data_IF_882118177706
#
_entry.id   IF_882118177706
#
_cell.length_a   1.000
_cell.length_b   1.000
_cell.length_c   1.000
_cell.angle_alpha   90.00
_cell.angle_beta   90.00
_cell.angle_gamma   90.00
#
_symmetry.space_group_name_H-M   'P 1'
#
loop_
_entity.id
_entity.type
_entity.pdbx_description
1 polymer ?
#
# COMPACT_ATOMS: atom_id res chain seq x y z
N UNK A 1 -7.69 -13.21 -13.96
CA UNK A 1 -8.31 -12.00 -13.39
C UNK A 1 -7.30 -11.02 -12.91
N UNK A 2 -6.33 -9.99 -13.08
CA UNK A 2 -5.57 -9.26 -12.24
C UNK A 2 -6.02 -7.78 -11.79
N UNK A 3 -6.66 -8.12 -10.07
CA UNK A 3 -6.85 -6.86 -9.60
C UNK A 3 -5.31 -6.01 -8.72
N UNK A 4 -5.29 -4.90 -8.91
CA UNK A 4 -4.60 -3.83 -8.11
C UNK A 4 -4.88 -2.85 -7.46
N UNK A 5 -4.32 -3.37 -5.71
CA UNK A 5 -4.80 -2.63 -4.88
C UNK A 5 -3.82 -1.25 -5.07
N UNK A 6 -4.11 0.06 -5.45
CA UNK A 6 -3.17 0.76 -5.21
C UNK A 6 -3.55 2.55 -4.52
N UNK A 7 -2.64 3.83 -4.57
CA UNK A 7 -3.25 4.47 -3.39
C UNK A 7 -1.92 4.85 -2.70
N UNK A 8 -1.91 6.24 -2.07
CA UNK A 8 -0.57 7.03 -1.52
C UNK A 8 -0.13 5.94 -0.43
N UNK A 9 1.08 6.11 -0.27
CA UNK A 9 1.47 5.67 1.37
C UNK A 9 1.08 5.77 2.41
N UNK A 10 0.75 4.73 3.42
CA UNK A 10 0.14 4.80 4.58
C UNK A 10 -1.55 5.35 4.62
N UNK A 11 -2.49 4.19 3.92
CA UNK A 11 -3.89 4.67 3.70
C UNK A 11 -4.39 3.66 4.04
N UNK A 12 -3.71 2.47 4.35
CA UNK A 12 -4.24 1.26 4.91
C UNK A 12 -4.43 -0.10 3.76
N UNK A 13 -3.95 -0.04 2.87
CA UNK A 13 -4.04 -0.75 1.43
C UNK A 13 -3.59 -2.23 1.88
N UNK A 14 -2.40 -2.24 2.69
CA UNK A 14 -2.14 -3.55 3.05
C UNK A 14 -3.46 -4.12 3.90
N UNK A 15 -4.12 -3.58 4.78
CA UNK A 15 -5.26 -4.03 5.53
C UNK A 15 -6.37 -4.43 4.81
N UNK A 16 -6.42 -3.66 3.39
CA UNK A 16 -7.54 -3.71 2.67
C UNK A 16 -7.49 -5.57 1.83
N UNK A 17 -5.87 -5.13 1.94
CA UNK A 17 -5.61 -6.71 0.61
C UNK A 17 -5.90 -7.99 1.97
N UNK A 18 -5.16 -8.09 2.89
CA UNK A 18 -5.43 -8.72 4.18
C UNK A 18 -6.63 -9.28 3.94
N UNK A 19 -7.95 -8.54 3.95
CA UNK A 19 -9.54 -8.52 4.48
C UNK A 19 -9.86 -9.48 2.51
N UNK A 20 -9.43 -8.39 1.79
CA UNK A 20 -9.93 -9.75 0.62
C UNK A 20 -9.42 -10.65 0.58
N UNK A 21 -8.34 -11.44 0.81
CA UNK A 21 -7.66 -12.33 0.64
C UNK A 21 -8.13 -13.13 1.84
N UNK A 22 -8.12 -13.04 3.29
CA UNK A 22 -9.37 -13.84 4.23
C UNK A 22 -10.78 -13.97 3.65
N UNK A 23 -11.23 -13.20 2.66
CA UNK A 23 -12.46 -12.80 2.40
C UNK A 23 -12.65 -14.24 1.24
N UNK A 24 -11.56 -14.14 0.39
CA UNK A 24 -11.84 -15.30 -1.03
C UNK A 24 -11.06 -16.67 -0.30
N UNK A 25 -10.04 -16.82 0.76
CA UNK A 25 -9.82 -17.77 1.36
C UNK A 25 -10.99 -18.28 2.16
N UNK A 26 -11.82 -17.98 2.79
CA UNK A 26 -13.33 -18.16 3.12
C UNK A 26 -14.28 -19.34 2.09
N UNK A 27 -14.25 -18.36 0.60
CA UNK A 27 -14.95 -19.25 0.25
C UNK A 27 -13.95 -19.72 -0.90
N UNK A 28 -13.33 -20.39 -0.37
CA UNK A 28 -12.66 -21.12 -1.47
C UNK A 28 -12.13 -20.99 -2.95
N UNK A 29 -11.93 -19.67 -3.05
CA UNK A 29 -11.47 -18.82 -3.86
C UNK A 29 -9.46 -19.14 -4.34
N UNK A 30 -9.04 -19.66 -5.90
CA UNK A 30 -7.67 -19.48 -5.24
C UNK A 30 -7.34 -19.12 -5.68
N UNK A 31 -6.37 -17.92 -5.54
CA UNK A 31 -5.85 -16.57 -5.57
C UNK A 31 -4.07 -16.56 -5.39
N UNK A 32 -3.82 -15.53 -6.71
CA UNK A 32 -2.59 -15.27 -5.92
C UNK A 32 -2.28 -13.74 -5.36
N UNK A 33 -1.06 -13.64 -4.77
CA UNK A 33 -1.13 -12.28 -3.81
C UNK A 33 0.63 -11.84 -4.34
N UNK A 34 0.50 -10.24 -4.13
CA UNK A 34 1.72 -9.70 -4.43
C UNK A 34 1.69 -8.38 -3.07
N UNK A 35 3.20 -7.98 -2.95
CA UNK A 35 3.19 -6.83 -2.52
C UNK A 35 4.47 -5.91 -2.96
N UNK A 36 4.63 -5.34 -3.84
CA UNK A 36 5.32 -4.49 -4.83
C UNK A 36 6.36 -3.75 -4.05
N UNK A 37 6.41 -3.75 -2.73
CA UNK A 37 7.34 -2.97 -1.59
C UNK A 37 8.72 -4.42 -1.72
N UNK A 38 8.24 -5.54 -2.01
CA UNK A 38 9.35 -6.48 -1.80
C UNK A 38 9.53 -6.85 -0.43
N UNK A 39 8.63 -7.19 0.22
CA UNK A 39 9.06 -7.15 1.62
C UNK A 39 9.78 -8.55 2.01
N UNK A 40 11.30 -8.43 2.82
CA UNK A 40 12.06 -9.59 3.19
C UNK A 40 11.57 -10.59 4.06
N UNK A 41 10.35 -10.03 5.07
CA UNK A 41 9.81 -10.42 6.07
C UNK A 41 8.46 -10.73 5.73
N UNK A 42 7.82 -12.04 6.72
CA UNK A 42 5.68 -11.77 6.65
C UNK A 42 5.83 -10.85 8.15
N UNK A 43 4.91 -10.14 7.65
CA UNK A 43 4.70 -9.04 8.37
C UNK A 43 3.14 -9.50 9.16
N UNK A 44 2.69 -10.53 8.39
CA UNK A 44 1.23 -10.88 8.94
C UNK A 44 1.33 -12.62 8.49
N UNK A 45 0.45 -13.33 9.35
CA UNK A 45 0.43 -14.48 9.01
C UNK A 45 -0.16 -15.20 7.34
N UNK A 46 -1.34 -13.66 7.16
CA UNK A 46 -1.97 -14.03 5.76
C UNK A 46 -0.79 -13.18 4.77
N UNK A 47 0.39 -12.55 4.84
CA UNK A 47 1.33 -12.15 4.08
C UNK A 47 2.12 -13.59 3.21
N UNK A 48 2.16 -14.89 3.76
CA UNK A 48 3.04 -15.57 3.47
C UNK A 48 3.37 -15.89 1.91
N UNK A 49 1.69 -15.99 1.63
CA UNK A 49 1.80 -16.35 0.53
C UNK A 49 1.77 -15.02 -0.59
N UNK A 50 2.36 -13.46 0.18
CA UNK A 50 2.91 -12.33 -0.58
C UNK A 50 4.28 -12.34 -0.82
N UNK A 51 4.78 -13.29 -0.17
CA UNK A 51 6.90 -13.35 -0.23
C UNK A 51 6.63 -14.19 -0.94
N UNK A 52 6.57 -13.49 -2.63
CA UNK A 52 6.81 -14.22 -3.89
C UNK A 52 8.45 -13.70 -4.09
N UNK A 53 9.41 -14.49 -4.78
CA UNK A 53 10.08 -14.07 -5.28
C UNK A 53 9.73 -12.91 -6.52
N UNK A 54 10.52 -12.10 -6.92
CA UNK A 54 10.33 -11.03 -7.40
C UNK A 54 10.37 -11.16 -9.27
N UNK A 55 11.08 -12.38 -9.08
CA UNK A 55 11.21 -13.19 -10.33
C UNK A 55 10.28 -14.08 -10.95
N UNK A 56 9.62 -14.48 -9.91
CA UNK A 56 8.35 -15.27 -10.48
C UNK A 56 7.00 -14.51 -10.88
N UNK A 57 6.70 -13.34 -10.48
CA UNK A 57 6.23 -12.19 -10.76
C UNK A 57 5.28 -11.81 -11.83
N UNK A 58 6.40 -12.06 -12.73
CA UNK A 58 5.67 -11.77 -14.54
C UNK A 58 5.52 -13.02 -14.96
N UNK A 59 5.50 -14.17 -14.40
CA UNK A 59 4.61 -15.74 -14.65
C UNK A 59 3.53 -16.21 -14.14
N UNK A 60 3.25 -15.39 -12.87
CA UNK A 60 2.42 -15.74 -12.00
C UNK A 60 1.31 -14.35 -12.67
N UNK A 61 1.37 -13.50 -13.20
CA UNK A 61 0.42 -12.48 -13.89
C UNK A 61 0.08 -12.53 -15.11
N UNK A 62 0.67 -13.54 -16.39
CA UNK A 62 0.62 -14.01 -17.15
C UNK A 62 -0.28 -15.17 -17.08
N UNK A 63 -0.79 -15.50 -15.74
CA UNK A 63 -2.02 -16.40 -15.53
C UNK A 63 -2.97 -16.46 -15.70
N UNK A 64 -3.42 -16.08 -16.86
CA UNK A 64 -5.14 -15.50 -16.92
C UNK A 64 -6.25 -17.02 -16.68
N UNK A 65 -5.90 -17.91 -15.71
CA UNK A 65 -7.14 -18.61 -14.98
C UNK A 65 -6.88 -18.33 -13.69
N UNK A 66 -6.15 -17.79 -13.48
CA UNK A 66 -6.08 -17.11 -11.64
C UNK A 66 -6.23 -15.99 -11.45
N UNK A 67 -7.04 -15.51 -10.23
CA UNK A 67 -7.18 -14.63 -9.35
C UNK A 67 -6.14 -13.95 -8.85
N UNK A 68 -5.53 -12.89 -9.26
CA UNK A 68 -4.01 -12.13 -8.78
C UNK A 68 -4.04 -11.15 -8.03
N UNK A 69 -3.81 -10.63 -6.90
CA UNK A 69 -3.93 -9.71 -6.13
C UNK A 69 -2.63 -8.73 -5.97
N UNK A 70 -2.74 -7.51 -6.08
CA UNK A 70 -1.44 -7.02 -6.37
C UNK A 70 -1.59 -5.70 -5.80
N UNK A 71 -0.64 -5.44 -4.45
CA UNK A 71 -0.36 -3.99 -3.68
C UNK A 71 0.48 -3.68 -4.49
N UNK A 72 0.07 -2.00 -4.53
CA UNK A 72 1.57 -1.20 -5.05
C UNK A 72 1.02 0.26 -4.30
N UNK A 73 2.06 1.11 -4.19
CA UNK A 73 2.32 2.22 -4.05
C UNK A 73 2.72 3.42 -4.82
N UNK A 74 1.45 4.58 -4.97
CA UNK A 74 1.69 5.33 -6.24
C UNK A 74 1.90 4.56 -7.76
N UNK A 75 1.30 3.17 -7.96
CA UNK A 75 1.52 2.50 -9.26
C UNK A 75 1.22 3.37 -10.48
N UNK A 76 0.01 4.63 -10.57
CA UNK A 76 -0.29 5.09 -11.65
C UNK A 76 1.09 5.98 -11.97
N UNK A 77 1.73 6.46 -11.31
CA UNK A 77 3.20 7.03 -11.87
C UNK A 77 4.47 7.16 -12.18
N UNK A 78 3.72 5.23 -12.56
CA UNK A 78 4.77 5.07 -14.13
C UNK A 78 6.55 4.50 -13.54
N UNK A 79 7.02 5.01 -12.50
CA UNK A 79 8.11 4.94 -12.48
C UNK A 79 8.13 3.93 -11.30
N UNK A 80 7.01 3.75 -10.43
CA UNK A 80 6.87 2.72 -9.04
C UNK A 80 6.39 1.65 -9.11
N UNK A 81 5.21 1.27 -10.80
CA UNK A 81 4.34 0.45 -10.77
C UNK A 81 4.97 -0.54 -11.43
N UNK A 82 4.82 -1.72 -10.98
CA UNK A 82 4.99 -2.83 -11.49
C UNK A 82 4.94 -3.45 -12.87
N UNK A 83 3.86 -3.16 -13.41
CA UNK A 83 3.78 -3.00 -14.56
C UNK A 83 2.59 -1.87 -15.15
N UNK A 84 2.36 -1.53 -16.14
CA UNK A 84 1.76 -0.71 -16.97
C UNK A 84 0.06 -0.75 -16.25
N UNK A 85 -0.65 0.10 -16.39
CA UNK A 85 -2.23 0.17 -15.95
C UNK A 85 -3.00 -0.71 -16.67
N UNK A 86 -2.96 -0.73 -18.06
CA UNK A 86 -3.48 -1.54 -18.61
C UNK A 86 -3.38 -3.39 -18.52
N UNK A 87 -2.56 -3.38 -17.89
CA UNK A 87 -2.06 -5.10 -17.66
C UNK A 87 -3.32 -5.35 -16.73
N UNK A 88 -4.37 -4.40 -15.40
CA UNK A 88 -4.98 -5.10 -14.66
C UNK A 88 -6.54 -4.93 -15.08
N UNK A 89 -7.18 -5.89 -14.47
CA UNK A 89 -8.65 -5.72 -15.13
C UNK A 89 -9.63 -4.83 -14.34
N UNK A 90 -8.81 -4.70 -13.16
CA UNK A 90 -9.69 -3.98 -11.86
C UNK A 90 -8.67 -3.28 -11.07
N UNK A 91 -8.59 -2.24 -10.91
CA UNK A 91 -8.10 -1.19 -9.92
C UNK A 91 -8.74 -1.01 -8.97
N UNK A 92 -8.44 -1.11 -7.47
CA UNK A 92 -9.14 -0.59 -6.06
C UNK A 92 -8.07 0.71 -5.82
N UNK A 93 -8.31 1.88 -5.54
CA UNK A 93 -8.08 2.59 -5.18
C UNK A 93 -8.14 3.12 -3.86
N UNK A 94 -7.33 3.68 -2.69
CA UNK A 94 -7.82 3.20 -1.59
C UNK A 94 -7.38 4.27 -1.50
N UNK A 95 -8.03 5.53 -1.08
CA UNK A 95 -8.31 6.87 -0.56
C UNK A 95 -8.35 7.30 1.06
N UNK A 96 -7.28 7.79 1.92
CA UNK A 96 -7.79 7.85 3.48
C UNK A 96 -8.43 8.96 3.54
N UNK A 97 -9.82 9.14 3.82
CA UNK A 97 -10.27 10.68 4.28
C UNK A 97 -9.32 11.66 5.16
N UNK A 98 -9.68 12.86 4.99
CA UNK A 98 -8.57 13.96 4.65
C UNK A 98 -8.54 13.49 6.61
N UNK A 99 -9.17 13.67 7.85
CA UNK A 99 -8.63 13.44 9.32
C UNK A 99 -8.10 12.24 9.76
N UNK A 100 -8.29 10.81 8.77
CA UNK A 100 -8.10 9.86 8.99
C UNK A 100 -6.49 9.52 8.58
N UNK A 101 -5.80 10.39 7.50
CA UNK A 101 -4.32 10.08 7.20
C UNK A 101 -3.06 10.85 8.38
N UNK A 102 -3.47 11.36 8.92
CA UNK A 102 -2.70 11.83 10.29
C UNK A 102 -2.73 10.42 11.39
N UNK A 103 -3.96 10.00 11.46
CA UNK A 103 -3.77 8.71 12.07
C UNK A 103 -3.19 7.87 11.69
N UNK A 104 -3.46 7.39 10.10
CA UNK A 104 -2.70 6.11 9.97
C UNK A 104 -0.98 6.68 9.90
N UNK A 105 -0.64 7.73 9.42
CA UNK A 105 0.59 7.76 10.06
C UNK A 105 1.24 8.19 11.16
N UNK A 106 0.49 8.02 12.52
CA UNK A 106 1.02 7.89 13.69
C UNK A 106 0.89 6.80 14.04
N UNK A 107 0.75 5.54 13.28
CA UNK A 107 0.73 4.51 13.91
C UNK A 107 2.59 3.83 12.87
N UNK A 108 2.73 4.67 12.05
CA UNK A 108 3.94 4.57 11.05
C UNK A 108 4.81 5.28 12.19
N UNK A 109 5.16 6.39 12.65
CA UNK A 109 6.10 7.01 13.26
C UNK A 109 5.86 6.46 14.46
N UNK A 110 4.94 5.64 15.19
CA UNK A 110 5.17 4.86 16.46
C UNK A 110 6.27 3.68 15.87
N UNK A 111 6.13 3.20 15.11
CA UNK A 111 7.19 1.79 14.74
C UNK A 111 8.57 2.25 14.48
N UNK A 112 8.40 3.30 13.91
CA UNK A 112 10.08 4.14 13.13
C UNK A 112 10.61 4.61 14.46
N UNK A 113 10.39 4.93 15.43
CA UNK A 113 10.56 5.52 16.87
C UNK A 113 10.80 4.27 17.58
N UNK A 114 10.14 3.21 17.84
CA UNK A 114 10.14 2.37 18.22
C UNK A 114 11.53 1.87 18.05
N UNK A 115 11.82 1.55 16.55
CA UNK A 115 13.16 0.90 15.79
C UNK A 115 14.06 1.89 16.06
N UNK A 116 14.06 3.34 16.43
CA UNK A 116 15.55 3.67 15.84
C UNK A 116 15.33 4.55 14.81
N UNK A 117 14.24 4.54 13.86
CA UNK A 117 14.97 4.59 12.34
C UNK A 117 13.43 4.67 11.29
N UNK A 118 13.66 5.48 10.70
CA UNK A 118 12.68 6.54 10.02
C UNK A 118 13.02 6.50 8.47
N UNK A 119 12.25 6.85 7.43
CA UNK A 119 12.60 7.22 5.92
C UNK A 119 13.40 6.11 5.15
N UNK A 120 12.82 4.85 4.96
CA UNK A 120 14.08 4.21 4.23
C UNK A 120 14.42 4.62 2.80
N UNK A 121 15.69 4.90 2.46
CA UNK A 121 15.56 5.07 1.02
C UNK A 121 16.58 3.90 0.12
N UNK A 122 16.33 3.40 -1.28
CA UNK A 122 17.19 2.57 -1.65
C UNK A 122 18.74 3.05 -1.44
N UNK A 123 19.00 4.33 -2.08
CA UNK A 123 20.46 4.92 -2.15
C UNK A 123 21.29 5.38 -0.86
N UNK A 124 20.31 5.32 -0.35
CA UNK A 124 20.90 5.84 1.42
C UNK A 124 20.34 5.00 2.89
N UNK A 125 19.26 4.40 2.78
CA UNK A 125 19.31 3.44 3.49
C UNK A 125 18.41 4.08 5.02
N UNK A 126 18.29 3.56 5.92
CA UNK A 126 17.49 3.85 7.01
C UNK A 126 18.49 5.45 7.42
N UNK A 127 16.88 6.21 7.81
CA UNK A 127 17.55 7.45 8.50
C UNK A 127 17.42 7.55 10.18
N UNK A 128 18.00 7.95 10.84
CA UNK A 128 17.87 7.78 12.46
C UNK A 128 19.01 7.62 13.30
N UNK A 129 18.91 7.58 14.24
CA UNK A 129 19.76 7.11 15.39
C UNK A 129 20.44 5.51 15.61
N UNK A 130 19.24 4.47 14.96
CA UNK A 130 19.27 3.40 15.11
C UNK A 130 19.06 2.84 16.95
N UNK A 131 19.06 3.48 17.51
CA UNK A 131 18.35 3.17 18.77
C UNK A 131 16.49 3.90 19.24
N UNK A 132 16.19 2.62 19.73
CA UNK A 132 14.97 1.98 19.92
C UNK A 132 14.67 3.77 21.12
N UNK A 133 13.32 4.50 20.33
CA UNK A 133 13.00 5.36 21.23
C UNK A 133 13.67 6.50 21.51
N UNK A 134 14.71 6.69 20.95
CA UNK A 134 15.53 7.95 20.68
C UNK A 134 14.58 9.17 20.80
N UNK A 135 14.19 10.12 21.78
CA UNK A 135 13.74 11.10 21.29
C UNK A 135 13.99 12.10 20.07
N UNK A 136 15.85 11.99 19.75
CA UNK A 136 16.52 12.96 18.84
C UNK A 136 16.04 12.51 17.47
N UNK A 137 15.02 11.40 17.50
CA UNK A 137 14.14 11.06 16.18
C UNK A 137 13.28 11.57 15.29
N UNK A 138 12.79 12.36 16.84
CA UNK A 138 11.24 12.82 16.40
C UNK A 138 10.94 13.60 15.94
N UNK A 139 11.83 14.94 15.69
CA UNK A 139 11.87 16.03 14.27
C UNK A 139 11.87 15.39 13.29
N UNK A 140 12.96 14.48 12.56
CA UNK A 140 12.88 13.75 11.90
C UNK A 140 11.64 12.81 11.26
N UNK A 141 10.44 12.13 12.22
CA UNK A 141 9.42 11.51 11.75
C UNK A 141 8.94 12.45 11.76
N UNK A 142 8.49 13.54 12.85
CA UNK A 142 7.31 14.68 12.46
C UNK A 142 7.62 15.42 11.20
N UNK A 143 8.70 15.58 10.62
CA UNK A 143 8.93 16.24 9.71
C UNK A 143 8.59 15.40 8.30
N UNK A 144 8.74 14.32 8.28
CA UNK A 144 8.37 13.18 7.64
C UNK A 144 6.93 13.29 7.31
N UNK A 145 6.48 13.24 8.10
CA UNK A 145 4.55 12.86 8.34
C UNK A 145 3.56 14.47 7.80
N UNK A 146 4.47 15.80 8.44
CA UNK A 146 3.84 16.84 7.72
C UNK A 146 4.01 16.82 6.47
N UNK A 147 5.07 16.60 5.69
CA UNK A 147 5.61 16.41 4.63
C UNK A 147 4.49 15.28 4.02
N UNK A 148 4.19 14.42 4.28
CA UNK A 148 3.22 13.69 3.71
C UNK A 148 1.61 13.76 4.02
N UNK A 149 1.53 14.32 4.98
CA UNK A 149 0.13 15.29 5.11
C UNK A 149 -0.38 16.34 4.16
N UNK A 150 1.16 17.37 4.19
CA UNK A 150 0.80 18.73 3.34
C UNK A 150 0.57 18.18 1.90
N UNK A 151 1.31 17.24 1.24
CA UNK A 151 1.81 16.80 -0.33
C UNK A 151 0.55 15.34 -0.59
N UNK A 152 -0.45 15.07 0.33
CA UNK A 152 -1.43 14.08 0.11
C UNK A 152 -1.96 14.63 -0.92
N UNK A 153 -2.62 16.07 -0.80
CA UNK A 153 -4.37 16.21 -1.62
C UNK A 153 -3.46 16.14 -3.13
N UNK A 154 -1.86 16.55 -3.41
CA UNK A 154 -1.11 16.76 -4.17
C UNK A 154 -1.32 15.07 -4.83
N UNK A 155 -0.81 14.37 -4.25
CA UNK A 155 -0.54 13.07 -4.87
C UNK A 155 -1.30 12.41 -5.32
N UNK A 156 -2.59 12.20 -4.43
CA UNK A 156 -4.10 11.81 -5.38
C UNK A 156 -4.73 12.25 -5.92
N UNK A 157 -4.67 13.77 -6.61
CA UNK A 157 -4.47 14.24 -8.10
C UNK A 157 -3.78 13.66 -8.64
N UNK A 158 -2.88 13.30 -8.88
CA UNK A 158 -1.49 13.18 -9.69
C UNK A 158 -1.89 11.92 -9.88
N UNK A 159 -2.10 10.92 -9.16
CA UNK A 159 -2.45 9.57 -9.21
C UNK A 159 -3.91 9.07 -10.13
N UNK A 160 -5.14 9.94 -9.45
CA UNK A 160 -6.30 9.85 -10.56
C UNK A 160 -6.01 10.63 -11.76
N UNK A 161 -5.60 11.59 -12.08
CA UNK A 161 -5.36 12.30 -12.91
C UNK A 161 -4.70 10.89 -14.26
N UNK A 162 -3.84 10.12 -13.60
CA UNK A 162 -3.62 8.65 -14.28
C UNK A 162 -4.61 8.09 -14.72
N UNK A 163 -5.26 7.69 -13.73
CA UNK A 163 -6.42 6.43 -13.80
C UNK A 163 -7.51 6.79 -14.75
N UNK A 164 -7.96 8.33 -14.20
CA UNK A 164 -9.02 8.63 -15.20
C UNK A 164 -8.87 8.71 -16.93
N UNK A 165 -7.36 8.67 -16.78
CA UNK A 165 -7.21 8.03 -18.74
C UNK A 165 -7.47 6.96 -19.21
N UNK A 166 -7.52 5.76 -18.19
CA UNK A 166 -7.21 4.75 -18.11
C UNK A 166 -8.45 3.70 -18.75
N UNK A 167 -8.92 3.26 -19.43
CA UNK A 167 -10.25 2.49 -19.65
C UNK A 167 -10.45 1.50 -18.80
N UNK A 168 -9.93 1.20 -17.62
CA UNK A 168 -9.86 0.13 -16.73
C UNK A 168 -11.12 0.56 -15.74
N UNK A 169 -11.56 -0.79 -15.31
CA UNK A 169 -12.64 -0.66 -14.07
C UNK A 169 -12.26 -0.04 -12.36
N UNK A 170 -12.46 1.15 -12.63
CA UNK A 170 -11.90 1.64 -11.30
C UNK A 170 -12.84 1.33 -10.28
N UNK A 171 -12.34 0.93 -8.78
CA UNK A 171 -13.24 1.48 -7.48
C UNK A 171 -12.75 2.55 -6.25
N UNK A 172 -12.92 3.12 -6.32
CA UNK A 172 -12.05 4.16 -5.06
C UNK A 172 -12.91 3.79 -3.99
N UNK A 173 -12.14 3.67 -2.77
CA UNK A 173 -12.07 2.87 -1.45
C UNK A 173 -12.09 3.55 -0.66
N UNK A 174 -12.64 4.34 0.04
CA UNK A 174 -12.85 5.34 0.82
C UNK A 174 -11.88 4.83 2.58
N UNK A 175 -10.84 4.97 2.91
CA UNK A 175 -10.47 4.39 4.07
C UNK A 175 -10.46 5.37 5.23
N UNK A 176 -11.18 5.12 6.61
CA UNK A 176 -11.13 5.90 7.47
C UNK A 176 -10.38 5.07 8.82
N UNK A 177 -9.97 5.51 9.78
CA UNK A 177 -9.54 5.36 10.84
C UNK A 177 -10.66 5.07 12.01
N UNK A 178 -10.36 3.88 12.57
CA UNK A 178 -11.36 3.31 13.57
C UNK A 178 -10.58 2.82 15.06
N UNK A 179 -11.18 3.09 16.10
CA UNK A 179 -10.54 2.00 17.22
C UNK A 179 -10.19 0.99 17.10
N UNK A 180 -10.86 0.25 15.88
CA UNK A 180 -10.55 -1.76 15.62
C UNK A 180 -9.58 -1.56 14.24
N UNK A 181 -9.29 -0.29 13.83
CA UNK A 181 -8.37 -0.17 13.12
C UNK A 181 -9.28 0.11 11.45
N UNK A 182 -8.70 0.14 10.57
CA UNK A 182 -8.86 0.49 9.00
C UNK A 182 -10.22 0.16 8.84
N UNK A 183 -11.39 0.86 8.64
CA UNK A 183 -12.43 0.65 7.45
C UNK A 183 -12.62 1.29 6.23
N UNK A 184 -13.43 0.37 5.49
CA UNK A 184 -13.51 0.26 4.49
C UNK A 184 -14.94 0.98 3.82
N UNK A 185 -15.04 2.27 2.97
CA UNK A 185 -16.38 2.25 2.23
C UNK A 185 -16.09 2.37 0.98
N UNK A 186 -17.16 1.78 -0.16
CA UNK A 186 -16.88 1.51 -1.07
C UNK A 186 -18.00 2.68 -1.89
N UNK A 187 -17.66 3.97 -2.90
CA UNK A 187 -18.17 4.65 -3.43
C UNK A 187 -18.48 3.82 -4.70
N UNK A 188 -19.98 3.93 -5.10
CA UNK A 188 -20.61 2.98 -6.57
C UNK A 188 -19.99 3.99 -7.45
#
# INVERSE_FOLDING_TARGET
MNVLITGIGICGKSTLRRKLVSALSKFGVPFFQYDADAFTTVRDARDTWSVLDPRDVPTILDRRDSLTIIEDVHAPQGHSGLRPLSTYDLIFYVMPVWWAYPLFWLTRAQRWFEKGKYSWKPKTGWKGTGKPRDWRNIPGIAKEMLRACWNRRRWIAEDLAVIYKTEIQVRIIKSRWTRRGPRFTYEF
#
